data_IF_589978242887
#
_entry.id   IF_589978242887
#
_cell.length_a   1.000
_cell.length_b   1.000
_cell.length_c   1.000
_cell.angle_alpha   90.00
_cell.angle_beta   90.00
_cell.angle_gamma   90.00
#
_symmetry.space_group_name_H-M   'P 1'
#
loop_
_entity.id
_entity.type
_entity.pdbx_description
1 polymer ?
#
# COMPACT_ATOMS: atom_id res chain seq x y z
N UNK A 1 2.29 -30.34 26.69
CA UNK A 1 1.23 -29.54 26.23
C UNK A 1 1.08 -27.93 26.69
N UNK A 2 2.23 -27.00 26.19
CA UNK A 2 2.18 -25.53 26.64
C UNK A 2 2.70 -24.60 25.74
N UNK A 3 2.79 -25.28 24.28
CA UNK A 3 3.35 -24.65 23.11
C UNK A 3 2.39 -23.57 22.53
N UNK A 4 1.30 -24.04 22.25
CA UNK A 4 0.47 -23.06 21.41
C UNK A 4 -0.04 -21.56 22.65
N UNK A 5 0.04 -21.20 24.01
CA UNK A 5 -0.31 -20.48 24.30
C UNK A 5 0.88 -19.38 24.00
N UNK A 6 1.80 -19.87 24.66
CA UNK A 6 3.31 -19.54 23.88
C UNK A 6 4.08 -19.03 22.96
N UNK A 7 2.99 -19.69 21.78
CA UNK A 7 3.10 -19.23 19.86
C UNK A 7 2.15 -18.35 19.80
N UNK A 8 1.32 -17.88 20.49
CA UNK A 8 0.10 -16.57 20.62
C UNK A 8 1.18 -15.57 21.17
N UNK A 9 2.13 -15.79 22.15
CA UNK A 9 2.36 -14.89 23.20
C UNK A 9 3.52 -14.09 22.20
N UNK A 10 3.81 -14.62 20.86
CA UNK A 10 4.70 -13.81 20.01
C UNK A 10 3.98 -12.49 19.91
N UNK A 11 2.13 -12.71 19.22
CA UNK A 11 1.80 -11.64 18.54
C UNK A 11 0.92 -10.86 19.93
N UNK A 12 1.39 -10.52 21.06
CA UNK A 12 1.49 -9.38 21.96
C UNK A 12 2.59 -9.02 22.06
N UNK A 13 3.59 -9.30 21.25
CA UNK A 13 4.80 -8.22 21.25
C UNK A 13 4.11 -6.58 20.72
N UNK A 14 5.24 -5.86 21.51
CA UNK A 14 4.27 -4.54 20.87
C UNK A 14 4.74 -4.24 19.34
N UNK A 15 6.05 -4.59 19.24
CA UNK A 15 6.49 -4.47 17.99
C UNK A 15 5.89 -5.09 16.57
N UNK A 16 5.13 -6.15 16.78
CA UNK A 16 4.40 -7.13 15.74
C UNK A 16 2.75 -6.35 15.92
N UNK A 17 2.32 -5.99 16.85
CA UNK A 17 1.02 -5.30 16.76
C UNK A 17 1.43 -3.58 15.93
N UNK A 18 2.62 -3.36 16.35
CA UNK A 18 2.91 -1.94 15.51
C UNK A 18 2.92 -2.46 14.09
N UNK A 19 3.76 -3.34 13.57
CA UNK A 19 3.49 -3.63 12.15
C UNK A 19 2.09 -4.37 11.73
N UNK A 20 1.26 -5.02 12.49
CA UNK A 20 -0.25 -4.88 12.04
C UNK A 20 -0.81 -3.68 11.72
N UNK A 21 -0.65 -2.73 12.73
CA UNK A 21 -1.42 -1.35 12.64
C UNK A 21 -0.61 -0.55 11.44
N UNK A 22 0.60 -0.45 10.97
CA UNK A 22 1.34 -0.09 9.66
C UNK A 22 0.60 -0.87 8.61
N UNK A 23 0.80 -1.80 8.68
CA UNK A 23 0.01 -3.17 7.57
C UNK A 23 -1.79 -2.60 6.93
N UNK A 24 -2.57 -1.86 8.45
CA UNK A 24 -3.58 -1.46 8.19
C UNK A 24 -3.20 -0.01 7.44
N UNK A 25 -2.85 0.63 7.78
CA UNK A 25 -2.53 2.21 7.08
C UNK A 25 -1.58 1.75 5.61
N UNK A 26 -1.01 0.75 5.22
CA UNK A 26 -0.67 0.94 3.59
C UNK A 26 -2.03 -0.22 3.38
N UNK A 27 -3.57 -0.59 3.86
CA UNK A 27 -4.09 -1.10 2.98
C UNK A 27 -5.06 -0.44 2.60
N UNK A 28 -5.39 0.67 2.74
CA UNK A 28 -6.21 1.97 2.91
C UNK A 28 -5.55 2.74 1.27
N UNK A 29 -5.06 2.85 1.40
CA UNK A 29 -5.15 3.92 0.20
C UNK A 29 -5.03 3.20 -1.20
N UNK A 30 -4.70 2.02 -1.29
CA UNK A 30 -4.92 1.33 -2.49
C UNK A 30 -5.73 0.69 -3.19
N UNK A 31 -6.71 1.25 -2.56
CA UNK A 31 -8.42 0.86 -2.62
C UNK A 31 -9.15 2.09 -3.15
N UNK A 32 -8.52 3.22 -2.30
CA UNK A 32 -8.82 4.33 -2.84
C UNK A 32 -8.63 4.86 -4.20
N UNK A 33 -7.17 4.54 -4.82
CA UNK A 33 -6.98 4.86 -5.98
C UNK A 33 -7.44 4.10 -6.96
N UNK A 34 -7.91 2.91 -6.30
CA UNK A 34 -8.54 1.67 -7.60
C UNK A 34 -9.87 1.51 -7.40
N UNK A 35 -10.38 0.25 -7.36
CA UNK A 35 -11.56 0.12 -7.37
C UNK A 35 -12.72 1.38 -6.71
N UNK A 36 -12.28 2.43 -5.79
CA UNK A 36 -13.15 2.76 -5.15
C UNK A 36 -13.35 4.36 -6.04
N UNK A 37 -11.93 4.74 -6.42
CA UNK A 37 -12.32 5.85 -7.54
C UNK A 37 -12.67 5.43 -8.84
N UNK A 38 -13.08 4.33 -9.06
CA UNK A 38 -13.59 3.81 -10.36
C UNK A 38 -15.14 3.94 -10.34
N UNK A 39 -15.73 2.76 -9.02
CA UNK A 39 -16.73 2.96 -8.76
C UNK A 39 -17.48 4.51 -8.70
N UNK A 40 -16.29 5.59 -7.92
CA UNK A 40 -17.10 7.12 -8.29
C UNK A 40 -17.18 7.93 -9.72
N UNK A 41 -15.95 7.20 -10.41
CA UNK A 41 -15.99 8.24 -11.74
C UNK A 41 -17.21 7.04 -12.91
N UNK A 42 -17.82 5.86 -12.37
CA UNK A 42 -18.49 5.17 -13.08
C UNK A 42 -19.90 6.17 -12.65
N UNK A 43 -20.45 6.33 -11.77
CA UNK A 43 -21.51 7.25 -11.16
C UNK A 43 -21.44 8.46 -11.61
N UNK A 44 -20.55 9.16 -11.93
CA UNK A 44 -20.43 10.40 -12.21
C UNK A 44 -20.16 10.35 -14.34
N UNK A 45 -20.39 9.30 -14.50
CA UNK A 45 -20.92 9.29 -16.29
C UNK A 45 -19.60 9.42 -16.82
N UNK A 46 -18.30 9.32 -16.32
CA UNK A 46 -17.10 9.09 -17.06
C UNK A 46 -17.51 8.06 -17.69
N UNK A 47 -16.56 8.28 -19.02
CA UNK A 47 -16.39 7.50 -19.94
C UNK A 47 -15.99 6.23 -19.72
N UNK A 48 -15.81 5.27 -20.12
CA UNK A 48 -15.40 3.77 -19.98
C UNK A 48 -13.74 3.60 -20.19
N UNK A 49 -13.40 4.21 -21.16
CA UNK A 49 -12.41 4.56 -21.44
C UNK A 49 -10.93 5.16 -20.76
N UNK A 50 -11.60 6.33 -20.15
CA UNK A 50 -10.72 7.09 -19.21
C UNK A 50 -10.90 6.08 -18.08
N UNK A 51 -12.05 5.68 -17.61
CA UNK A 51 -11.78 5.04 -16.36
C UNK A 51 -10.80 3.58 -16.50
N UNK A 52 -10.44 3.02 -17.95
CA UNK A 52 -9.73 2.19 -18.07
C UNK A 52 -8.02 2.81 -18.06
N UNK A 53 -7.84 4.37 -18.04
CA UNK A 53 -6.57 4.87 -18.25
C UNK A 53 -6.40 5.30 -16.94
N UNK A 54 -7.64 5.25 -15.74
CA UNK A 54 -7.63 5.45 -14.75
C UNK A 54 -6.50 4.51 -13.55
N UNK A 55 -7.08 2.79 -13.99
CA UNK A 55 -5.79 1.92 -13.71
C UNK A 55 -4.69 2.08 -14.16
N UNK A 56 -4.05 3.07 -14.83
CA UNK A 56 -2.71 3.48 -14.70
C UNK A 56 -2.12 4.14 -13.36
N UNK A 57 -3.33 4.91 -12.82
CA UNK A 57 -2.50 5.38 -11.49
C UNK A 57 -2.26 4.36 -10.58
N UNK A 58 -2.56 3.39 -10.80
CA UNK A 58 -1.95 2.09 -10.13
C UNK A 58 -0.55 1.64 -10.27
N UNK A 59 0.09 2.10 -11.45
CA UNK A 59 1.46 2.35 -11.96
C UNK A 59 2.91 2.49 -10.44
N UNK A 60 2.63 3.41 -9.82
CA UNK A 60 3.38 3.40 -8.82
C UNK A 60 3.75 2.04 -7.86
N UNK A 61 2.83 1.65 -7.77
CA UNK A 61 2.61 0.70 -7.00
C UNK A 61 3.93 -0.52 -7.62
N UNK A 62 3.78 -0.76 -8.95
CA UNK A 62 4.26 -1.97 -9.87
C UNK A 62 6.04 -1.21 -9.64
N UNK A 63 6.09 -0.08 -10.16
CA UNK A 63 7.11 0.90 -10.41
C UNK A 63 8.25 1.25 -9.29
N UNK A 64 7.60 1.00 -7.68
CA UNK A 64 7.74 0.93 -6.62
C UNK A 64 9.71 1.02 -6.81
N UNK A 65 9.87 -0.44 -7.11
CA UNK A 65 11.12 -0.80 -7.08
C UNK A 65 12.21 0.38 -7.59
N UNK A 66 11.67 1.28 -8.75
CA UNK A 66 12.85 2.52 -9.37
C UNK A 66 13.29 3.22 -8.29
N UNK A 67 12.32 3.58 -7.29
CA UNK A 67 12.52 4.82 -6.66
C UNK A 67 12.77 4.33 -5.13
N UNK A 68 12.73 2.52 -4.84
CA UNK A 68 13.24 2.05 -3.09
C UNK A 68 14.92 2.47 -2.81
N UNK A 69 15.32 2.29 -3.41
CA UNK A 69 16.67 2.41 -3.37
C UNK A 69 17.10 4.17 -2.70
N UNK A 70 16.67 5.04 -3.61
CA UNK A 70 16.46 6.22 -3.57
C UNK A 70 15.91 6.88 -2.20
N UNK A 71 14.84 6.21 -1.82
CA UNK A 71 14.59 6.75 -0.42
C UNK A 71 14.99 5.99 0.88
N UNK A 72 15.77 4.95 0.44
CA UNK A 72 16.33 4.00 1.70
C UNK A 72 17.81 4.77 1.93
N UNK A 73 17.94 5.69 1.10
CA UNK A 73 19.22 6.15 1.19
C UNK A 73 19.38 7.98 1.40
N UNK A 74 17.89 8.27 1.15
CA UNK A 74 17.94 9.66 1.92
C UNK A 74 17.96 10.17 3.13
N UNK A 75 18.71 10.83 3.78
CA UNK A 75 18.40 10.96 5.11
C UNK A 75 17.62 12.83 5.02
N UNK A 76 16.51 12.21 5.81
CA UNK A 76 16.11 13.92 5.92
C UNK A 76 16.37 14.85 6.90
N UNK A 77 17.30 15.60 6.97
CA UNK A 77 18.10 16.24 8.21
C UNK A 77 17.71 17.23 9.02
N UNK A 78 16.39 17.24 9.24
CA UNK A 78 15.74 18.16 10.45
C UNK A 78 15.00 17.27 11.41
N UNK A 79 13.93 16.01 10.80
CA UNK A 79 13.29 15.24 11.48
C UNK A 79 14.03 13.76 11.76
N UNK A 80 14.77 13.12 10.93
CA UNK A 80 15.37 12.43 11.34
C UNK A 80 16.56 12.32 12.51
N UNK A 81 16.97 13.57 13.23
CA UNK A 81 17.48 13.56 13.98
C UNK A 81 16.63 13.63 15.52
N UNK A 82 15.68 13.93 15.31
CA UNK A 82 14.53 14.18 16.74
C UNK A 82 14.14 12.74 16.81
N UNK A 83 12.98 12.16 15.44
CA UNK A 83 12.31 10.54 15.71
C UNK A 83 13.53 9.47 15.02
N UNK A 84 14.48 9.54 14.25
CA UNK A 84 14.70 8.45 13.72
C UNK A 84 14.62 8.49 11.94
N UNK A 85 15.22 7.59 11.38
CA UNK A 85 15.07 7.90 10.19
C UNK A 85 13.92 7.35 9.06
N UNK A 86 13.54 6.10 9.82
CA UNK A 86 12.12 5.55 9.49
C UNK A 86 11.25 6.29 9.61
N UNK A 87 11.02 6.56 10.94
CA UNK A 87 10.09 7.17 11.69
C UNK A 87 9.55 8.33 10.98
N UNK A 88 10.52 9.37 10.70
CA UNK A 88 10.41 10.46 9.94
C UNK A 88 9.95 10.40 8.45
N UNK A 89 10.13 9.25 7.97
CA UNK A 89 9.98 8.94 6.59
C UNK A 89 8.40 8.73 6.49
N UNK A 90 7.90 7.98 7.13
CA UNK A 90 6.71 7.35 7.44
C UNK A 90 5.68 8.24 7.75
N UNK A 91 5.78 9.18 8.63
CA UNK A 91 5.15 10.56 8.93
C UNK A 91 5.11 11.14 8.00
N UNK A 92 5.70 11.66 6.90
CA UNK A 92 5.94 12.44 6.19
C UNK A 92 5.04 11.83 5.06
N UNK A 93 5.18 10.55 4.71
CA UNK A 93 4.17 9.77 3.24
C UNK A 93 2.99 10.04 3.88
N UNK A 94 2.81 9.38 4.83
CA UNK A 94 1.58 9.64 5.87
C UNK A 94 0.51 10.89 5.56
N UNK A 95 1.39 11.90 5.76
CA UNK A 95 0.86 13.42 5.77
C UNK A 95 0.48 13.61 4.05
N UNK A 96 1.66 12.78 3.20
CA UNK A 96 1.49 13.16 1.91
C UNK A 96 -0.24 12.66 1.64
N UNK A 97 -0.39 11.40 1.76
CA UNK A 97 -1.27 10.84 1.61
C UNK A 97 -2.28 10.96 2.30
N UNK A 98 -2.54 11.22 3.05
CA UNK A 98 -3.60 12.11 4.09
C UNK A 98 -3.79 13.67 3.08
N UNK A 99 -2.97 14.46 2.96
CA UNK A 99 -3.89 15.65 2.40
C UNK A 99 -4.02 15.36 0.80
N UNK A 100 -3.63 14.41 0.10
CA UNK A 100 -3.81 13.95 -1.20
C UNK A 100 -5.34 13.65 -1.19
N UNK A 101 -5.38 12.75 -0.69
CA UNK A 101 -6.57 11.80 -0.16
C UNK A 101 -8.18 13.02 0.08
N UNK A 102 -7.90 13.76 0.83
CA UNK A 102 -7.90 15.04 1.09
C UNK A 102 -8.45 15.60 -0.22
N UNK A 103 -7.76 16.11 -0.68
CA UNK A 103 -7.60 17.40 -2.12
C UNK A 103 -8.62 16.42 -2.77
N UNK A 104 -8.26 14.69 -3.40
CA UNK A 104 -9.23 13.78 -3.83
C UNK A 104 -10.76 13.65 -3.77
N UNK A 105 -10.97 14.06 -2.12
CA UNK A 105 -12.35 14.00 -1.95
C UNK A 105 -13.28 15.37 -2.12
N UNK A 106 -12.21 16.25 -2.17
CA UNK A 106 -12.65 17.21 -2.43
C UNK A 106 -12.46 18.16 -3.81
N UNK A 107 -12.52 17.46 -4.92
CA UNK A 107 -12.17 17.27 -6.49
C UNK A 107 -13.54 16.62 -7.14
N UNK A 108 -14.05 17.37 -7.85
CA UNK A 108 -15.25 16.90 -8.44
C UNK A 108 -14.91 16.72 -9.83
N UNK A 109 -15.21 15.03 -10.00
CA UNK A 109 -15.18 14.74 -11.76
C UNK A 109 -15.69 15.04 -12.87
N UNK A 110 -17.14 15.51 -12.47
CA UNK A 110 -17.35 16.21 -13.56
C UNK A 110 -16.61 17.57 -13.79
N UNK A 111 -16.19 18.68 -13.11
CA UNK A 111 -15.44 19.43 -13.56
C UNK A 111 -13.75 19.65 -13.88
N UNK A 112 -13.43 18.66 -12.94
CA UNK A 112 -11.77 18.78 -13.60
C UNK A 112 -11.33 17.02 -13.55
N UNK A 113 -11.76 16.43 -14.22
CA UNK A 113 -10.78 14.67 -14.56
C UNK A 113 -9.17 14.89 -14.25
N UNK A 114 -8.90 16.01 -15.15
CA UNK A 114 -7.17 15.65 -14.78
C UNK A 114 -6.81 16.02 -13.65
N UNK A 115 -7.40 16.93 -12.43
CA UNK A 115 -7.05 17.35 -11.21
C UNK A 115 -7.37 15.81 -10.60
N UNK A 116 -8.28 15.43 -10.35
CA UNK A 116 -8.53 13.65 -9.91
C UNK A 116 -7.43 12.52 -10.66
N UNK A 117 -7.52 12.68 -11.60
CA UNK A 117 -6.12 11.63 -11.98
C UNK A 117 -4.65 12.38 -11.34
N UNK A 118 -4.25 13.16 -11.50
CA UNK A 118 -3.28 14.02 -10.58
C UNK A 118 -3.34 13.68 -8.93
N UNK A 119 -4.34 14.05 -8.47
CA UNK A 119 -4.72 13.92 -6.87
C UNK A 119 -4.24 12.24 -6.60
N UNK A 120 -5.14 11.32 -7.57
CA UNK A 120 -5.16 9.94 -7.56
C UNK A 120 -3.93 9.63 -7.52
N UNK A 121 -3.05 9.82 -8.32
CA UNK A 121 -1.42 9.65 -8.69
C UNK A 121 -0.59 10.23 -7.83
N UNK A 122 -0.97 10.57 -7.43
CA UNK A 122 -0.22 11.65 -5.96
C UNK A 122 -0.39 10.68 -4.56
N UNK A 123 -1.62 10.23 -4.40
CA UNK A 123 -1.80 9.30 -3.35
C UNK A 123 -1.32 7.88 -3.79
N UNK A 124 -1.20 7.61 -5.01
CA UNK A 124 -0.44 6.24 -5.34
C UNK A 124 0.59 6.32 -5.08
N UNK A 125 1.73 7.28 -5.65
CA UNK A 125 2.68 7.76 -5.35
C UNK A 125 3.36 7.54 -4.14
N UNK A 126 2.63 8.37 -2.92
CA UNK A 126 3.28 8.68 -1.65
C UNK A 126 2.62 7.13 -0.89
N UNK A 127 1.34 6.62 -1.62
CA UNK A 127 1.41 5.17 -0.56
C UNK A 127 2.02 4.32 -0.92
N UNK A 128 2.48 3.93 -2.22
CA UNK A 128 4.13 3.16 -3.15
C UNK A 128 5.03 3.24 -2.28
N UNK A 129 5.36 4.64 -2.03
CA UNK A 129 6.47 4.98 -1.69
C UNK A 129 6.35 4.15 -0.04
N UNK A 130 5.20 5.01 0.80
CA UNK A 130 5.18 4.44 2.62
C UNK A 130 5.18 3.21 2.52
N UNK A 131 4.56 2.16 1.44
CA UNK A 131 4.68 0.77 1.69
C UNK A 131 6.07 0.10 1.86
N UNK A 132 7.40 1.01 1.06
CA UNK A 132 8.51 0.71 0.76
C UNK A 132 9.28 0.95 1.69
N UNK A 133 8.77 2.10 2.91
CA UNK A 133 9.60 2.38 4.18
C UNK A 133 8.75 1.13 5.26
N UNK A 134 7.75 0.75 5.55
CA UNK A 134 6.98 -0.19 5.68
C UNK A 134 7.91 -1.65 5.83
N UNK A 135 7.69 -1.88 4.82
CA UNK A 135 8.44 -3.27 4.66
C UNK A 135 9.57 -3.69 5.12
N UNK A 136 10.51 -2.36 4.70
CA UNK A 136 12.21 -2.27 5.79
C UNK A 136 12.57 -2.11 7.27
N UNK A 137 11.14 -1.23 7.52
CA UNK A 137 10.77 -1.18 8.99
C UNK A 137 10.54 -2.63 9.74
N UNK A 138 9.55 -3.33 9.23
CA UNK A 138 9.21 -4.46 9.49
C UNK A 138 10.28 -5.15 9.39
N UNK A 139 11.51 -5.59 8.57
CA UNK A 139 12.57 -6.07 8.64
C UNK A 139 13.50 -5.40 10.30
N UNK A 140 14.02 -4.56 10.01
CA UNK A 140 14.49 -3.96 11.17
C UNK A 140 13.93 -4.48 12.43
N UNK A 141 12.67 -4.26 12.72
CA UNK A 141 12.09 -4.49 13.86
C UNK A 141 11.84 -5.72 14.68
N UNK A 142 11.74 -7.05 13.39
CA UNK A 142 11.57 -8.16 13.66
C UNK A 142 12.94 -8.87 13.77
N UNK A 143 12.59 -9.62 14.86
CA UNK A 143 14.50 -10.42 15.01
C UNK A 143 14.04 -12.03 14.20
N UNK A 144 14.91 -12.16 13.63
CA UNK A 144 14.94 -13.36 13.17
C UNK A 144 13.52 -14.63 12.78
N UNK A 145 13.60 -14.62 14.10
CA UNK A 145 12.50 -15.58 14.96
C UNK A 145 11.18 -15.37 14.63
N UNK A 146 10.43 -14.00 14.70
CA UNK A 146 9.76 -13.04 14.67
C UNK A 146 9.29 -12.79 13.15
N UNK A 147 10.30 -12.72 12.14
CA UNK A 147 9.96 -11.99 10.69
C UNK A 147 9.20 -12.64 10.28
N UNK A 148 8.42 -14.06 9.89
CA UNK A 148 7.34 -14.94 10.02
C UNK A 148 5.70 -14.08 10.56
N UNK A 149 5.53 -14.01 11.99
CA UNK A 149 4.78 -13.56 12.27
C UNK A 149 4.30 -12.16 12.01
N UNK A 150 5.63 -11.44 12.04
CA UNK A 150 5.71 -10.21 11.58
C UNK A 150 4.68 -10.12 10.26
N UNK A 151 5.33 -10.64 9.18
CA UNK A 151 5.10 -10.72 7.85
C UNK A 151 3.34 -10.82 7.77
N UNK A 152 3.16 -12.04 8.68
CA UNK A 152 1.83 -12.65 8.52
C UNK A 152 0.96 -11.12 9.24
N UNK A 153 1.06 -10.91 10.88
CA UNK A 153 0.31 -9.68 10.59
C UNK A 153 0.04 -8.56 10.06
N UNK A 154 0.98 -8.45 9.21
CA UNK A 154 1.19 -6.34 8.52
C UNK A 154 0.43 -7.08 7.00
N UNK A 155 0.30 -8.20 6.39
CA UNK A 155 -0.55 -9.01 5.95
C UNK A 155 -2.19 -9.14 5.65
N UNK A 156 -2.35 -9.26 7.06
CA UNK A 156 -3.59 -9.30 8.23
C UNK A 156 -4.12 -7.74 8.07
N UNK A 157 -3.16 -6.90 8.86
CA UNK A 157 -4.06 -5.47 8.87
C UNK A 157 -4.39 -5.09 7.69
N UNK A 158 -3.61 -5.50 6.92
CA UNK A 158 -3.49 -4.88 5.53
C UNK A 158 -4.81 -5.38 4.64
N UNK A 159 -5.43 -6.46 4.95
CA UNK A 159 -6.24 -6.87 4.48
C UNK A 159 -7.52 -6.67 5.52
N UNK A 160 -7.77 -6.38 6.02
CA UNK A 160 -8.58 -6.11 7.24
C UNK A 160 -9.11 -4.21 6.45
N UNK A 161 -7.79 -3.79 6.22
CA UNK A 161 -8.40 -2.28 6.35
C UNK A 161 -8.66 -1.66 4.66
N UNK A 162 -8.63 -2.78 3.77
CA UNK A 162 -9.22 -2.86 2.33
C UNK A 162 -10.54 -3.55 2.85
N UNK A 163 -10.80 -4.26 3.57
CA UNK A 163 -12.05 -4.64 3.78
C UNK A 163 -12.63 -3.79 4.38
N UNK A 164 -12.33 -2.98 5.66
CA UNK A 164 -12.94 -1.92 6.32
C UNK A 164 -13.17 -1.06 5.24
N UNK A 165 -11.84 -0.18 4.31
CA UNK A 165 -12.29 1.00 3.23
C UNK A 165 -13.25 0.63 2.26
N UNK A 166 -13.32 -1.10 1.58
CA UNK A 166 -13.90 -1.08 0.19
C UNK A 166 -15.50 -0.99 0.96
N UNK A 167 -15.60 -1.56 2.29
CA UNK A 167 -16.88 -1.61 2.57
C UNK A 167 -17.50 -0.52 3.25
N UNK A 168 -16.86 0.43 3.95
CA UNK A 168 -17.67 1.79 4.40
C UNK A 168 -17.57 2.96 3.56
N UNK A 169 -16.45 2.85 2.48
CA UNK A 169 -16.46 4.20 1.14
C UNK A 169 -17.56 3.91 0.32
N UNK A 170 -18.38 2.86 0.37
CA UNK A 170 -19.46 2.71 -0.21
C UNK A 170 -20.78 3.00 -0.05
N UNK A 171 -21.17 2.35 1.52
CA UNK A 171 -21.99 2.62 2.34
C UNK A 171 -21.71 4.35 2.66
N UNK A 172 -20.84 4.79 2.51
CA UNK A 172 -20.86 6.30 3.33
C UNK A 172 -21.27 6.85 1.85
N UNK A 173 -20.51 6.75 0.72
CA UNK A 173 -20.85 7.50 -0.38
C UNK A 173 -22.33 6.96 -0.69
N UNK A 174 -22.73 6.07 -0.61
CA UNK A 174 -24.59 6.27 -0.77
C UNK A 174 -25.18 6.85 0.29
N UNK A 175 -25.40 7.28 1.17
CA UNK A 175 -25.71 8.15 2.54
C UNK A 175 -25.47 9.23 2.25
N UNK A 176 -24.19 9.68 2.21
CA UNK A 176 -23.61 11.06 2.65
C UNK A 176 -22.56 11.66 2.11
N UNK A 177 -22.40 10.88 0.53
CA UNK A 177 -21.47 11.30 -0.46
C UNK A 177 -19.87 11.02 -0.84
N UNK A 178 -19.26 10.80 -1.39
CA UNK A 178 -18.29 10.90 -2.06
C UNK A 178 -17.34 11.66 -1.15
N UNK A 179 -17.26 12.99 -0.91
CA UNK A 179 -16.79 13.98 -0.10
C UNK A 179 -16.21 12.87 1.11
N UNK A 180 -17.57 13.08 2.34
CA UNK A 180 -17.40 12.14 3.81
C UNK A 180 -17.11 10.78 3.47
N UNK A 181 -16.81 10.10 2.53
CA UNK A 181 -16.36 8.83 2.54
C UNK A 181 -14.77 9.10 2.47
N UNK A 182 -14.32 9.80 1.31
CA UNK A 182 -12.93 10.14 1.27
C UNK A 182 -12.17 10.91 2.71
N UNK A 183 -12.87 11.48 3.18
CA UNK A 183 -12.87 12.13 4.60
C UNK A 183 -12.70 11.14 5.58
N UNK A 184 -13.40 9.94 5.64
CA UNK A 184 -13.72 8.89 7.06
C UNK A 184 -12.49 8.36 6.63
N UNK A 185 -11.80 7.93 5.01
CA UNK A 185 -10.78 7.06 4.59
C UNK A 185 -9.41 7.85 4.98
N UNK A 186 -9.57 9.21 5.05
CA UNK A 186 -8.18 9.89 5.39
C UNK A 186 -8.17 9.67 6.81
N UNK A 187 -9.01 9.29 7.64
CA UNK A 187 -9.14 9.48 9.24
C UNK A 187 -8.91 7.74 9.49
N UNK A 188 -8.68 7.02 8.55
CA UNK A 188 -8.43 5.21 8.86
C UNK A 188 -7.09 5.89 8.74
N UNK A 189 -6.46 6.26 7.55
CA UNK A 189 -4.95 6.22 7.59
C UNK A 189 -4.59 6.87 8.81
N UNK A 190 -5.09 8.07 9.25
CA UNK A 190 -4.44 8.34 10.67
C UNK A 190 -4.04 7.33 11.55
N UNK A 191 -4.06 6.36 11.76
CA UNK A 191 -4.37 4.95 12.83
C UNK A 191 -2.68 4.98 12.24
N UNK A 192 -2.09 4.68 11.31
CA UNK A 192 -0.87 4.55 10.60
C UNK A 192 0.20 5.89 11.73
N UNK A 193 -0.31 6.95 11.50
CA UNK A 193 0.33 7.63 11.95
C UNK A 193 0.43 8.06 13.26
N UNK A 194 -0.65 7.39 14.21
CA UNK A 194 -0.71 7.27 15.49
C UNK A 194 0.41 6.09 16.14
N UNK A 195 0.16 5.13 15.23
CA UNK A 195 0.64 4.18 15.07
C UNK A 195 2.73 4.34 15.23
N UNK A 196 3.10 5.02 14.52
CA UNK A 196 4.36 5.90 14.53
C UNK A 196 4.68 6.33 15.60
N UNK A 197 3.97 7.37 15.74
CA UNK A 197 4.77 7.72 17.30
C UNK A 197 4.89 7.00 18.57
N UNK A 198 3.89 6.31 18.99
CA UNK A 198 4.05 5.21 19.95
C UNK A 198 5.19 3.90 19.04
N UNK A 199 5.52 3.61 18.32
CA UNK A 199 6.55 2.58 17.72
C UNK A 199 7.79 2.91 17.44
N UNK A 200 8.85 1.94 18.43
CA UNK A 200 10.53 2.54 19.01
C UNK A 200 10.96 2.46 17.49
N UNK A 201 11.83 3.31 17.39
CA UNK A 201 12.74 3.49 15.77
C UNK A 201 13.65 1.85 16.14
N UNK A 202 13.93 1.57 15.89
CA UNK A 202 15.13 0.42 15.40
C UNK A 202 16.06 0.52 16.09
N UNK A 203 16.87 0.02 16.45
CA UNK A 203 18.36 0.49 16.55
C UNK A 203 19.03 0.41 15.23
N UNK A 204 19.55 1.71 15.12
CA UNK A 204 20.46 1.94 13.98
C UNK A 204 21.80 1.12 13.80
N UNK A 205 21.73 0.43 13.51
CA UNK A 205 23.22 -0.86 13.06
C UNK A 205 23.99 0.46 12.85
N UNK A 206 25.50 0.61 13.37
CA UNK A 206 26.36 1.11 13.48
C UNK A 206 27.24 0.48 12.22
N UNK A 207 26.95 -0.28 11.62
CA UNK A 207 27.67 -0.61 10.50
C UNK A 207 26.97 0.18 9.10
N UNK A 208 25.71 0.30 9.34
CA UNK A 208 24.95 1.06 8.14
C UNK A 208 24.87 2.64 8.24
N UNK A 209 25.58 3.00 9.77
CA UNK A 209 25.83 4.67 9.41
C UNK A 209 27.34 4.47 9.46
N UNK A 210 28.01 3.70 9.06
CA UNK A 210 29.57 3.29 8.64
C UNK A 210 29.21 3.55 7.08
N UNK A 211 29.04 2.99 6.89
CA UNK A 211 28.27 3.20 5.16
C UNK A 211 28.42 4.42 4.66
N UNK A 212 27.24 4.99 5.17
CA UNK A 212 26.93 6.11 4.91
C UNK A 212 27.96 7.59 4.84
N UNK A 213 29.20 6.98 5.72
CA UNK A 213 30.09 8.02 6.17
C UNK A 213 31.54 7.68 5.66
N UNK A 214 31.64 6.75 4.77
CA UNK A 214 32.27 6.83 3.19
C UNK A 214 31.47 7.51 2.07
N UNK A 215 32.26 8.47 1.91
CA UNK A 215 32.08 9.61 0.61
C UNK A 215 31.16 8.62 -0.43
N UNK A 216 30.01 9.40 -0.44
CA UNK A 216 29.78 8.57 -1.90
C UNK A 216 30.18 9.73 -3.19
N UNK A 217 31.20 9.61 -3.27
CA UNK A 217 32.23 9.61 -4.12
C UNK A 217 32.42 8.59 -5.70
N UNK A 218 31.62 7.73 -5.17
CA UNK A 218 30.97 6.49 -5.51
C UNK A 218 30.06 6.64 -7.05
N UNK A 219 30.76 6.68 -8.01
CA UNK A 219 29.74 6.82 -9.25
C UNK A 219 28.03 6.17 -8.95
N UNK A 220 27.27 7.91 -9.53
CA UNK A 220 25.65 7.15 -9.20
C UNK A 220 25.61 6.10 -10.45
N UNK A 221 26.60 5.79 -11.01
CA UNK A 221 26.45 4.33 -12.30
C UNK A 221 26.42 3.32 -11.77
N UNK A 222 27.57 3.16 -10.73
CA UNK A 222 27.59 2.23 -9.97
C UNK A 222 26.59 1.67 -8.28
N UNK A 223 26.23 2.74 -8.43
CA UNK A 223 24.93 2.67 -7.29
C UNK A 223 23.82 1.66 -8.15
N UNK A 224 23.58 2.69 -9.11
CA UNK A 224 22.36 1.93 -10.14
C UNK A 224 22.61 0.58 -10.45
N UNK A 225 23.83 0.47 -10.59
CA UNK A 225 23.76 -1.15 -11.27
C UNK A 225 23.86 -1.99 -9.74
N UNK A 226 24.41 -1.57 -9.15
CA UNK A 226 24.41 -2.76 -8.10
C UNK A 226 22.71 -2.25 -7.38
N UNK A 227 21.85 -1.69 -7.31
CA UNK A 227 21.10 -1.93 -6.73
C UNK A 227 19.80 -2.34 -7.26
N UNK A 228 19.99 -1.58 -8.89
CA UNK A 228 18.56 -1.82 -9.63
C UNK A 228 19.21 -3.04 -10.74
N UNK A 229 20.72 -3.14 -11.29
CA UNK A 229 20.40 -4.12 -12.33
C UNK A 229 20.80 -4.99 -12.11
N UNK A 230 21.90 -5.02 -11.04
CA UNK A 230 22.48 -6.52 -10.51
C UNK A 230 21.42 -7.61 -10.27
N UNK A 231 20.57 -7.05 -9.55
CA UNK A 231 19.12 -8.11 -8.70
C UNK A 231 18.23 -8.74 -10.36
N UNK A 232 18.28 -7.84 -11.27
CA UNK A 232 17.52 -8.21 -12.57
C UNK A 232 18.40 -8.69 -13.52
N UNK A 233 19.66 -8.41 -13.52
CA UNK A 233 20.63 -9.75 -14.32
C UNK A 233 20.68 -10.86 -13.75
N UNK A 234 21.06 -10.95 -12.14
CA UNK A 234 20.85 -12.10 -11.78
C UNK A 234 19.24 -12.89 -11.85
N UNK A 235 18.28 -12.38 -11.64
CA UNK A 235 17.23 -12.93 -12.14
C UNK A 235 16.90 -13.73 -13.55
N UNK A 236 17.53 -12.74 -14.53
CA UNK A 236 17.61 -13.43 -16.06
C UNK A 236 18.50 -14.25 -16.54
N UNK A 237 19.57 -14.82 -15.05
CA UNK A 237 20.76 -15.55 -15.14
C UNK A 237 20.29 -17.25 -14.82
N UNK A 238 18.80 -16.82 -14.14
CA UNK A 238 18.01 -18.36 -13.67
C UNK A 238 17.31 -19.20 -14.59
N UNK A 239 17.79 -20.37 -14.85
CA UNK A 239 16.52 -21.48 -16.04
C UNK A 239 15.54 -20.91 -15.85
N UNK A 240 14.85 -21.10 -17.03
CA UNK A 240 13.22 -20.91 -17.34
C UNK A 240 13.07 -19.71 -16.90
N UNK A 241 13.38 -18.47 -16.62
CA UNK A 241 13.06 -17.09 -16.27
C UNK A 241 12.11 -16.48 -17.15
N UNK A 242 11.95 -16.88 -18.54
CA UNK A 242 11.35 -16.17 -19.01
C UNK A 242 10.12 -16.96 -19.57
N UNK A 243 10.10 -18.31 -19.17
CA UNK A 243 8.85 -19.25 -18.56
C UNK A 243 7.80 -18.66 -17.71
N UNK A 244 8.75 -18.16 -16.63
CA UNK A 244 8.15 -17.86 -15.24
C UNK A 244 7.48 -16.31 -16.08
N UNK A 245 7.73 -15.82 -16.53
CA UNK A 245 7.47 -14.49 -16.52
C UNK A 245 6.47 -14.25 -17.69
N UNK A 246 6.25 -15.09 -18.78
CA UNK A 246 5.21 -15.56 -19.61
C UNK A 246 4.07 -16.29 -19.06
N UNK A 247 4.24 -16.66 -17.45
CA UNK A 247 3.26 -17.82 -17.01
C UNK A 247 2.80 -16.62 -16.35
N UNK A 248 3.14 -15.88 -15.36
CA UNK A 248 2.79 -14.86 -14.74
C UNK A 248 2.18 -14.11 -15.24
N UNK A 249 2.39 -12.97 -16.63
CA UNK A 249 1.88 -12.09 -17.38
C UNK A 249 0.67 -12.83 -17.62
N UNK A 250 0.81 -13.62 -18.47
CA UNK A 250 -0.45 -14.24 -18.43
C UNK A 250 -1.76 -14.68 -17.62
N UNK A 251 -1.09 -15.23 -17.13
CA UNK A 251 -2.09 -15.18 -15.70
C UNK A 251 -2.49 -14.12 -15.28
N UNK A 252 -1.71 -13.25 -14.93
CA UNK A 252 -2.39 -11.73 -13.89
C UNK A 252 -2.84 -10.74 -15.57
N UNK A 253 -2.83 -11.24 -16.78
CA UNK A 253 -3.03 -10.15 -17.91
C UNK A 253 -4.42 -10.33 -17.49
N UNK A 254 -5.09 -11.79 -17.52
CA UNK A 254 -6.99 -11.41 -17.44
C UNK A 254 -7.24 -11.09 -16.32
N UNK A 255 -6.94 -11.41 -15.08
CA UNK A 255 -7.12 -10.97 -13.26
C UNK A 255 -6.77 -9.66 -13.34
N UNK A 256 -6.12 -8.71 -14.10
CA UNK A 256 -5.33 -7.23 -13.61
C UNK A 256 -6.80 -6.44 -14.71
N UNK A 257 -7.17 -7.02 -15.94
CA UNK A 257 -8.23 -6.77 -17.04
C UNK A 257 -9.59 -6.54 -16.24
N UNK A 258 -9.92 -7.85 -15.77
CA UNK A 258 -11.45 -8.15 -14.82
C UNK A 258 -11.32 -7.23 -13.96
N UNK A 259 -10.32 -7.29 -12.93
CA UNK A 259 -9.97 -5.86 -11.80
C UNK A 259 -10.86 -4.75 -12.35
N UNK A 260 -10.21 -4.09 -13.24
CA UNK A 260 -10.10 -2.81 -13.86
C UNK A 260 -11.52 -2.52 -14.24
N UNK A 261 -11.98 -3.73 -14.71
CA UNK A 261 -13.80 -3.24 -15.57
C UNK A 261 -14.67 -3.97 -14.48
N UNK A 262 -14.65 -5.04 -13.53
CA UNK A 262 -15.66 -5.62 -12.62
C UNK A 262 -16.51 -4.88 -12.06
N UNK A 263 -15.87 -3.33 -11.36
CA UNK A 263 -16.33 -2.54 -10.34
C UNK A 263 -17.45 -1.32 -11.31
N UNK A 264 -16.73 -0.71 -12.48
CA UNK A 264 -17.71 -0.14 -12.86
C UNK A 264 -19.09 -0.92 -14.00
N UNK A 265 -18.82 -2.77 -14.40
CA UNK A 265 -19.47 -3.52 -14.96
C UNK A 265 -20.23 -3.63 -13.93
N UNK A 266 -20.09 -3.92 -13.18
CA UNK A 266 -21.68 -4.03 -11.84
C UNK A 266 -22.64 -2.83 -11.96
N UNK A 267 -22.07 -1.40 -11.42
CA UNK A 267 -22.94 -0.17 -11.69
C UNK A 267 -23.41 -0.43 -12.83
N UNK A 268 -22.89 -0.53 -14.08
CA UNK A 268 -23.59 -0.22 -15.28
C UNK A 268 -24.86 -1.37 -15.74
N UNK A 269 -24.60 -2.49 -14.82
CA UNK A 269 -25.49 -3.20 -15.03
C UNK A 269 -26.89 -3.28 -13.68
N UNK A 270 -26.46 -2.01 -13.14
CA UNK A 270 -27.63 -2.15 -12.08
C UNK A 270 -27.39 -2.41 -10.82
N UNK A 271 -26.34 -3.31 -10.26
CA UNK A 271 -26.00 -3.02 -8.74
C UNK A 271 -26.10 -1.60 -8.18
N UNK A 272 -26.43 -1.97 -7.03
CA UNK A 272 -26.41 -0.73 -5.89
C UNK A 272 -24.85 -0.96 -5.05
N UNK A 273 -24.07 0.54 -5.27
CA UNK A 273 -23.26 0.61 -4.12
C UNK A 273 -23.26 -0.15 -3.00
N UNK A 274 -24.65 -0.64 -2.01
CA UNK A 274 -24.69 -1.08 -1.04
C UNK A 274 -24.71 -2.69 -1.23
N UNK A 275 -24.94 -3.42 -2.65
CA UNK A 275 -24.76 -5.04 -2.94
C UNK A 275 -23.56 -5.13 -3.18
N UNK A 276 -22.90 -4.19 -3.88
CA UNK A 276 -21.28 -4.17 -3.92
C UNK A 276 -20.92 -4.48 -2.84
N UNK A 277 -21.02 -3.71 -1.92
CA UNK A 277 -20.30 -3.94 -0.60
C UNK A 277 -20.78 -4.95 0.47
N UNK A 278 -22.02 -5.58 0.50
CA UNK A 278 -22.84 -6.62 1.04
C UNK A 278 -22.40 -7.64 0.30
N UNK A 279 -22.18 -7.71 -1.07
CA UNK A 279 -22.08 -8.88 -1.85
C UNK A 279 -20.58 -9.08 -1.93
N UNK A 280 -19.66 -8.31 -2.58
CA UNK A 280 -18.88 -8.81 -3.64
C UNK A 280 -17.54 -8.32 -2.51
N UNK A 281 -17.47 -7.41 -1.33
CA UNK A 281 -16.75 -6.82 -0.48
C UNK A 281 -16.96 -7.94 0.81
N UNK A 282 -18.01 -7.98 1.26
CA UNK A 282 -17.95 -8.88 2.50
C UNK A 282 -17.59 -10.39 2.29
N UNK A 283 -18.27 -11.08 0.92
CA UNK A 283 -17.99 -12.39 1.50
C UNK A 283 -16.90 -12.82 0.23
N UNK A 284 -15.97 -12.20 -0.16
CA UNK A 284 -14.63 -12.01 -0.91
C UNK A 284 -14.01 -12.41 -0.14
N UNK A 285 -14.10 -11.04 0.94
CA UNK A 285 -12.89 -10.87 2.31
C UNK A 285 -13.06 -12.00 3.04
N UNK A 286 -14.28 -12.55 3.36
CA UNK A 286 -14.10 -13.50 4.51
C UNK A 286 -13.59 -14.94 3.89
N UNK A 287 -14.13 -15.30 2.68
CA UNK A 287 -14.03 -16.29 2.24
C UNK A 287 -12.34 -16.05 2.04
N UNK A 288 -11.70 -14.81 1.94
CA UNK A 288 -10.14 -14.74 1.97
C UNK A 288 -9.27 -15.23 3.11
N UNK A 289 -10.22 -14.57 4.18
CA UNK A 289 -9.74 -14.95 5.60
C UNK A 289 -9.91 -16.44 6.08
N UNK A 290 -10.65 -16.68 5.58
CA UNK A 290 -11.01 -18.34 6.00
C UNK A 290 -10.27 -18.74 5.35
N UNK A 291 -9.68 -18.67 3.73
CA UNK A 291 -8.30 -19.23 3.60
C UNK A 291 -6.54 -19.14 3.29
N UNK A 292 -6.95 -17.90 4.44
CA UNK A 292 -5.37 -17.74 4.80
C UNK A 292 -5.32 -18.04 6.10
N UNK A 293 -6.65 -18.58 6.86
CA UNK A 293 -6.45 -19.26 7.86
C UNK A 293 -6.61 -20.83 7.95
N UNK A 294 -6.80 -21.19 6.85
CA UNK A 294 -6.61 -22.70 6.49
C UNK A 294 -5.62 -22.73 5.91
N UNK A 295 -5.04 -22.27 4.95
CA UNK A 295 -3.42 -22.36 4.17
C UNK A 295 -3.48 -21.79 3.17
#
# INVERSE_FOLDING_TARGET
MNNWLNALSIYRDPRIVAVSFLGFSAGVPLLLSGSILQAWLTLEQVDLTSIGLFSLVGLPYTLKFLWAPLIDNLHIPVLSKIMGRRRSWLLILQMFVLAATLVLGFSDPAENLLRVAIAALVVAFASASYDIIVDAFRIEICDETNMGAGAATYVYGYRVAMWLTGFSSFYIADFFGWTISYMVMAALVLVGTITVFFTTEPAQDPAAAGRSNEKPQADYRQWIKTSVIDPFVDFLRRPHWLIIILFIVFYKFGDSLAGAITTPFYLQTGFSLLEIANIVKTFGTIATFVGLFIG
#
